data_IF_965840525068
#
_entry.id   IF_965840525068
#
_cell.length_a   1.000
_cell.length_b   1.000
_cell.length_c   1.000
_cell.angle_alpha   90.00
_cell.angle_beta   90.00
_cell.angle_gamma   90.00
#
_symmetry.space_group_name_H-M   'P 1'
#
loop_
_entity.id
_entity.type
_entity.pdbx_description
1 polymer ?
#
# COMPACT_ATOMS: atom_id res chain seq x y z
N UNK A 1 -0.58 -0.78 8.77
CA UNK A 1 -0.85 -1.24 10.12
C UNK A 1 -0.19 -0.46 11.28
N UNK A 2 0.55 0.78 11.12
CA UNK A 2 0.33 1.38 12.27
C UNK A 2 -1.14 2.11 12.22
N UNK A 3 -1.86 3.06 11.32
CA UNK A 3 -3.36 3.24 11.17
C UNK A 3 -4.13 2.45 11.98
N UNK A 4 -4.04 1.17 11.83
CA UNK A 4 -5.21 0.20 11.97
C UNK A 4 -4.89 -0.25 13.64
N UNK A 5 -3.79 -0.42 14.00
CA UNK A 5 -3.05 -0.41 15.37
C UNK A 5 -3.95 0.82 16.08
N UNK A 6 -3.81 2.09 15.83
CA UNK A 6 -3.95 2.99 16.78
C UNK A 6 -5.21 2.78 16.13
N UNK A 7 -6.38 2.78 15.20
CA UNK A 7 -7.98 2.67 15.00
C UNK A 7 -8.63 2.00 16.21
N UNK A 8 -7.91 0.54 16.50
CA UNK A 8 -8.16 -0.90 17.51
C UNK A 8 -7.95 0.19 18.61
N UNK A 9 -6.82 0.77 18.85
CA UNK A 9 -6.37 1.26 20.19
C UNK A 9 -7.68 2.51 20.67
N UNK A 10 -8.30 3.06 19.86
CA UNK A 10 -9.51 3.90 19.70
C UNK A 10 -10.85 3.66 20.10
N UNK A 11 -10.98 2.07 19.39
CA UNK A 11 -11.88 1.46 19.67
C UNK A 11 -12.24 0.42 21.28
N UNK A 12 -10.89 0.65 22.11
CA UNK A 12 -10.45 -0.30 23.04
C UNK A 12 -10.00 -1.06 23.38
N UNK A 13 -9.24 -1.59 22.35
CA UNK A 13 -8.54 -3.37 22.13
C UNK A 13 -7.03 -2.81 22.80
N UNK A 14 -6.99 -3.58 23.13
CA UNK A 14 -5.33 -3.49 23.81
C UNK A 14 -4.04 -4.16 22.53
N UNK A 15 -3.47 -3.72 21.93
CA UNK A 15 -2.78 -3.68 20.89
C UNK A 15 -0.86 -3.74 21.32
N UNK A 16 -0.87 -4.98 20.59
CA UNK A 16 0.90 -4.70 20.63
C UNK A 16 1.56 -4.74 19.12
N UNK A 17 2.43 -3.94 18.39
CA UNK A 17 2.84 -4.08 16.98
C UNK A 17 4.58 -4.90 17.40
N UNK A 18 4.80 -5.74 16.65
CA UNK A 18 6.14 -6.38 16.60
C UNK A 18 6.59 -5.80 15.56
N UNK A 19 7.44 -5.01 15.40
CA UNK A 19 7.87 -4.36 13.95
C UNK A 19 9.33 -4.26 14.24
N UNK A 20 10.14 -4.23 12.67
CA UNK A 20 11.57 -3.59 12.47
C UNK A 20 11.71 -2.23 12.68
N UNK A 21 12.24 -1.92 13.36
CA UNK A 21 12.62 -0.87 13.64
C UNK A 21 14.37 0.23 13.59
N UNK A 22 14.57 1.04 12.89
CA UNK A 22 15.54 1.63 12.08
C UNK A 22 16.62 2.02 13.44
N UNK A 23 15.93 3.16 14.07
CA UNK A 23 15.98 3.93 15.35
C UNK A 23 14.95 3.22 16.52
N UNK A 24 15.44 2.59 17.32
CA UNK A 24 14.94 2.66 18.53
C UNK A 24 14.44 3.72 19.03
N UNK A 25 14.94 4.60 19.64
CA UNK A 25 15.15 5.72 20.25
C UNK A 25 14.27 6.64 19.37
N UNK A 26 13.87 6.42 18.35
CA UNK A 26 12.92 7.39 17.94
C UNK A 26 11.10 7.27 18.17
N UNK A 27 11.24 5.60 18.61
CA UNK A 27 9.62 5.30 18.86
C UNK A 27 9.11 6.25 20.15
N UNK A 28 8.03 6.34 20.23
CA UNK A 28 7.21 7.26 21.03
C UNK A 28 5.98 6.12 21.09
N UNK A 29 5.53 5.59 20.27
CA UNK A 29 4.11 5.10 20.35
C UNK A 29 4.48 3.70 21.62
N UNK A 30 3.64 3.40 23.19
CA UNK A 30 4.09 2.43 23.78
C UNK A 30 3.80 1.29 23.15
N UNK A 31 3.02 0.89 22.25
CA UNK A 31 2.60 -0.39 21.68
C UNK A 31 3.27 -0.66 20.94
N UNK A 32 4.09 0.05 20.62
CA UNK A 32 4.75 -0.29 19.48
C UNK A 32 6.32 -1.20 20.12
N UNK A 33 6.76 -2.60 19.90
CA UNK A 33 7.79 -3.15 20.30
C UNK A 33 8.63 -3.58 19.13
N UNK A 34 9.97 -2.99 19.66
CA UNK A 34 11.41 -3.00 18.49
C UNK A 34 11.74 -4.24 18.19
N UNK A 35 11.20 -5.15 17.25
CA UNK A 35 12.19 -6.04 16.53
C UNK A 35 13.72 -6.30 16.30
N UNK A 36 14.03 -4.98 16.25
CA UNK A 36 15.75 -4.94 15.73
C UNK A 36 15.54 -4.47 14.62
N UNK A 37 16.61 -3.91 13.79
CA UNK A 37 17.07 -3.54 12.61
C UNK A 37 16.86 -3.94 11.43
N UNK A 38 16.20 -3.37 10.49
CA UNK A 38 15.85 -4.29 9.24
C UNK A 38 17.04 -4.31 8.21
N UNK A 39 17.29 -5.43 7.39
CA UNK A 39 18.12 -5.32 5.98
C UNK A 39 17.21 -4.74 5.21
N UNK A 40 18.05 -3.87 4.42
CA UNK A 40 17.13 -3.28 3.04
C UNK A 40 17.65 -4.82 2.44
N UNK A 41 16.72 -5.86 1.34
CA UNK A 41 17.10 -6.27 0.19
C UNK A 41 16.56 -5.87 -0.75
N UNK A 42 16.59 -5.62 -2.12
CA UNK A 42 16.34 -5.68 -3.61
C UNK A 42 15.20 -6.50 -3.81
N UNK A 43 13.97 -5.87 -4.19
CA UNK A 43 13.42 -7.48 -4.42
C UNK A 43 11.54 -6.45 -5.50
N UNK A 44 12.10 -7.10 -6.57
CA UNK A 44 10.73 -6.49 -7.26
C UNK A 44 10.82 -5.32 -7.88
N UNK A 45 12.11 -4.89 -8.22
CA UNK A 45 12.04 -3.05 -8.35
C UNK A 45 12.00 -2.41 -7.24
N UNK A 46 11.86 -2.55 -5.93
CA UNK A 46 11.52 -1.68 -4.80
C UNK A 46 12.76 -2.23 -3.83
N UNK A 47 12.70 -1.93 -2.57
CA UNK A 47 13.48 -2.20 -1.67
C UNK A 47 12.80 -2.60 -0.42
N UNK A 48 12.59 -4.44 -0.43
CA UNK A 48 12.43 -4.86 0.92
C UNK A 48 13.40 -4.52 2.30
N UNK A 49 12.36 -4.39 3.41
CA UNK A 49 13.05 -4.32 4.80
C UNK A 49 12.63 -5.43 5.82
N UNK A 50 13.93 -6.61 5.57
CA UNK A 50 13.51 -8.04 6.24
C UNK A 50 14.31 -7.84 7.25
N UNK A 51 14.25 -8.39 8.08
CA UNK A 51 14.17 -8.98 9.75
C UNK A 51 14.03 -10.42 9.54
N UNK A 52 15.12 -11.25 9.47
CA UNK A 52 15.18 -12.77 9.87
C UNK A 52 16.63 -13.55 10.65
N UNK A 53 16.17 -14.35 11.02
CA UNK A 53 16.79 -15.32 11.55
C UNK A 53 16.90 -15.67 13.00
N UNK A 54 18.10 -15.89 13.82
CA UNK A 54 17.68 -16.12 15.59
C UNK A 54 17.52 -15.26 16.02
N UNK A 55 17.94 -14.33 16.21
CA UNK A 55 17.95 -13.07 17.16
C UNK A 55 16.24 -12.86 17.23
N UNK A 56 15.85 -12.45 15.60
CA UNK A 56 14.40 -12.51 15.37
C UNK A 56 14.00 -13.35 15.74
N UNK A 57 14.13 -14.52 15.57
CA UNK A 57 13.09 -15.76 16.40
C UNK A 57 13.25 -15.97 17.78
N UNK A 58 14.18 -15.29 18.50
CA UNK A 58 14.30 -15.09 19.57
C UNK A 58 13.13 -14.16 20.58
N UNK A 59 13.26 -12.95 19.78
CA UNK A 59 12.75 -11.77 20.28
C UNK A 59 11.06 -11.66 19.98
N UNK A 60 10.97 -12.73 18.46
CA UNK A 60 9.20 -13.03 18.34
C UNK A 60 8.84 -13.93 19.66
N UNK A 61 9.54 -14.73 19.61
CA UNK A 61 8.69 -15.69 20.98
C UNK A 61 8.92 -15.30 21.92
N UNK A 62 9.91 -14.32 22.66
CA UNK A 62 9.91 -13.57 23.99
C UNK A 62 8.33 -12.57 23.55
N UNK A 63 7.97 -12.08 22.57
CA UNK A 63 7.09 -11.55 22.40
C UNK A 63 5.54 -11.79 22.70
N UNK A 64 5.52 -13.18 22.09
CA UNK A 64 4.72 -13.85 22.02
C UNK A 64 4.03 -14.43 23.21
N UNK A 65 5.44 -15.05 24.01
CA UNK A 65 5.22 -15.41 25.83
C UNK A 65 4.86 -14.69 26.79
N UNK A 66 5.71 -13.14 26.66
CA UNK A 66 4.93 -12.54 27.27
C UNK A 66 3.79 -11.59 27.28
N UNK A 67 3.14 -11.31 25.87
CA UNK A 67 1.95 -10.68 25.75
C UNK A 67 0.69 -11.42 25.48
N UNK A 68 0.40 -11.94 26.11
CA UNK A 68 -1.37 -12.69 26.69
C UNK A 68 -2.22 -12.85 25.51
N UNK A 69 -2.20 -13.02 24.44
CA UNK A 69 -2.55 -12.43 23.43
C UNK A 69 -3.75 -13.54 22.75
N UNK A 70 -5.07 -12.77 22.88
CA UNK A 70 -6.15 -13.33 22.42
C UNK A 70 -5.68 -14.00 20.74
N UNK A 71 -5.64 -12.63 20.08
CA UNK A 71 -4.94 -13.17 18.71
C UNK A 71 -3.83 -12.46 17.94
N UNK A 72 -3.20 -13.14 17.12
CA UNK A 72 -2.32 -12.73 16.22
C UNK A 72 -2.61 -12.36 14.79
N UNK A 73 -2.61 -10.94 14.48
CA UNK A 73 -2.54 -10.76 13.41
C UNK A 73 -1.54 -10.23 12.22
N UNK A 74 -1.27 -11.20 11.34
CA UNK A 74 0.31 -11.39 10.94
C UNK A 74 -0.02 -10.75 9.00
N UNK A 75 1.17 -9.65 9.01
CA UNK A 75 1.01 -9.14 8.14
C UNK A 75 2.48 -9.63 6.53
N UNK A 76 1.46 -10.67 5.19
CA UNK A 76 2.43 -11.08 4.48
C UNK A 76 3.37 -11.84 4.90
N UNK A 77 3.26 -13.52 5.44
CA UNK A 77 3.70 -14.47 6.37
C UNK A 77 4.49 -15.46 5.29
N UNK A 78 4.42 -14.95 4.13
CA UNK A 78 4.78 -15.79 2.92
C UNK A 78 6.04 -15.64 2.37
N UNK A 79 6.94 -14.56 3.14
CA UNK A 79 8.07 -14.24 2.67
C UNK A 79 8.88 -14.65 4.09
N UNK A 80 10.11 -15.01 4.11
CA UNK A 80 11.08 -14.91 4.90
C UNK A 80 11.21 -13.28 6.05
N UNK A 81 10.52 -13.56 6.82
CA UNK A 81 10.24 -12.12 7.67
C UNK A 81 9.80 -12.50 9.35
N UNK A 82 9.75 -11.08 10.35
CA UNK A 82 9.20 -11.02 11.34
C UNK A 82 7.72 -12.41 11.14
N UNK A 83 6.99 -11.85 10.74
CA UNK A 83 5.78 -12.70 9.92
C UNK A 83 5.78 -14.08 9.49
N UNK A 84 6.52 -14.69 9.32
CA UNK A 84 6.56 -15.91 8.97
C UNK A 84 7.26 -16.36 10.50
N UNK A 85 8.06 -15.86 10.81
CA UNK A 85 8.77 -16.43 12.12
C UNK A 85 7.84 -16.30 13.40
N UNK A 86 6.49 -15.37 13.30
CA UNK A 86 5.38 -15.43 13.84
C UNK A 86 4.65 -16.66 14.04
N UNK A 87 4.03 -17.11 12.62
CA UNK A 87 3.41 -18.20 12.37
C UNK A 87 4.13 -19.34 12.80
N UNK A 88 5.56 -19.85 12.57
CA UNK A 88 6.29 -21.02 12.92
C UNK A 88 6.58 -20.87 14.42
N UNK A 89 6.48 -19.59 14.96
CA UNK A 89 6.70 -19.56 16.68
C UNK A 89 5.59 -19.86 17.42
N UNK A 90 3.71 -19.57 17.09
CA UNK A 90 2.70 -19.50 17.39
C UNK A 90 1.60 -20.86 17.03
N UNK A 91 1.17 -20.97 18.45
CA UNK A 91 0.27 -21.57 17.84
C UNK A 91 -1.43 -21.06 18.63
N UNK A 92 -2.65 -21.67 17.94
CA UNK A 92 -3.66 -20.37 18.60
C UNK A 92 -3.94 -19.96 17.29
N UNK A 93 -5.47 -18.80 17.82
CA UNK A 93 -6.10 -17.62 16.73
C UNK A 93 -4.86 -17.15 15.69
N UNK A 94 -4.88 -16.89 14.96
CA UNK A 94 -3.68 -16.14 13.40
C UNK A 94 -4.61 -16.14 12.45
N UNK A 95 -4.86 -14.45 12.18
CA UNK A 95 -5.40 -14.53 11.22
C UNK A 95 -3.91 -13.59 10.14
N UNK A 96 -4.24 -13.79 8.71
CA UNK A 96 -2.93 -13.40 8.21
C UNK A 96 -3.46 -12.33 6.92
N UNK A 97 -3.21 -10.92 6.69
CA UNK A 97 -3.55 -10.39 5.78
C UNK A 97 -2.32 -10.28 4.34
N UNK A 98 -2.47 -10.59 3.22
CA UNK A 98 -1.99 -10.91 2.28
C UNK A 98 -1.90 -9.63 1.07
N UNK A 99 -0.67 -9.01 0.66
CA UNK A 99 -0.78 -7.57 0.21
C UNK A 99 0.15 -7.72 -1.00
N UNK A 100 0.67 -8.56 -1.13
CA UNK A 100 1.31 -8.86 -2.68
C UNK A 100 0.52 -9.44 -3.58
N UNK A 101 0.52 -8.81 -4.61
CA UNK A 101 -0.22 -9.51 -5.67
C UNK A 101 0.99 -9.84 -6.85
N UNK A 102 1.05 -10.83 -7.26
CA UNK A 102 2.24 -12.04 -7.81
C UNK A 102 2.25 -13.46 -8.41
N UNK A 103 1.18 -13.42 -9.15
CA UNK A 103 0.30 -14.40 -9.76
C UNK A 103 1.59 -15.41 -10.78
N UNK A 104 2.42 -14.90 -11.05
CA UNK A 104 3.39 -15.32 -11.92
C UNK A 104 4.94 -15.67 -11.39
N UNK A 105 5.13 -15.27 -10.27
CA UNK A 105 6.39 -15.70 -9.60
C UNK A 105 7.16 -16.94 -9.02
N UNK A 106 7.86 -17.30 -9.56
CA UNK A 106 8.85 -18.60 -9.93
C UNK A 106 9.51 -18.90 -8.42
N UNK A 107 9.56 -18.29 -7.29
CA UNK A 107 10.47 -18.41 -6.71
C UNK A 107 9.06 -18.58 -5.35
N UNK A 108 8.16 -18.18 -5.39
CA UNK A 108 6.62 -18.88 -4.57
C UNK A 108 6.86 -19.97 -4.76
N UNK A 109 6.85 -20.43 -6.02
CA UNK A 109 6.00 -22.22 -5.98
C UNK A 109 7.50 -22.95 -5.62
N UNK A 110 8.88 -22.27 -5.79
CA UNK A 110 9.46 -23.19 -5.07
C UNK A 110 9.54 -22.84 -3.70
N UNK A 111 8.92 -22.27 -2.86
CA UNK A 111 8.87 -22.63 -1.22
C UNK A 111 7.78 -22.37 -1.19
N UNK A 112 6.52 -22.94 -1.96
CA UNK A 112 4.96 -23.37 -1.50
C UNK A 112 5.21 -24.50 -0.59
N UNK A 113 5.45 -25.61 -0.91
CA UNK A 113 5.42 -27.09 -0.29
C UNK A 113 6.24 -26.51 1.32
N UNK A 114 7.31 -25.70 1.02
CA UNK A 114 7.86 -25.50 2.90
C UNK A 114 7.00 -24.76 3.51
N UNK A 115 6.09 -23.68 3.16
CA UNK A 115 5.10 -22.73 3.79
C UNK A 115 3.84 -23.14 3.67
N UNK A 116 3.27 -24.38 3.22
CA UNK A 116 1.90 -24.04 3.38
C UNK A 116 1.59 -24.96 4.70
N UNK A 117 2.95 -26.02 5.69
CA UNK A 117 2.13 -26.39 6.93
C UNK A 117 2.13 -25.34 7.34
N UNK A 118 2.78 -24.20 7.23
CA UNK A 118 2.75 -22.77 8.12
C UNK A 118 1.82 -22.24 7.98
N UNK A 119 1.25 -21.85 6.83
CA UNK A 119 0.18 -21.30 6.41
C UNK A 119 -1.08 -22.13 7.02
N UNK A 120 -1.43 -23.39 6.75
CA UNK A 120 -2.19 -24.39 7.72
C UNK A 120 -2.71 -23.93 8.85
N UNK A 121 -1.83 -22.93 10.04
CA UNK A 121 -1.71 -23.15 10.63
C UNK A 121 -3.08 -22.00 11.22
N UNK A 122 -2.99 -20.74 10.16
CA UNK A 122 -3.44 -19.16 10.11
C UNK A 122 -5.21 -20.14 10.58
N UNK A 123 -5.96 -19.37 11.24
CA UNK A 123 -7.40 -19.56 11.14
C UNK A 123 -8.25 -18.98 10.19
N UNK A 124 -7.63 -17.81 9.37
CA UNK A 124 -8.05 -16.92 8.74
C UNK A 124 -7.07 -16.32 8.06
N UNK A 125 -7.54 -16.01 6.83
CA UNK A 125 -6.54 -15.46 5.64
C UNK A 125 -7.35 -14.06 5.15
N UNK A 126 -7.20 -12.83 5.00
CA UNK A 126 -7.35 -11.53 4.74
C UNK A 126 -6.47 -11.13 3.08
N UNK A 127 -7.03 -10.91 2.08
CA UNK A 127 -6.41 -10.59 1.11
C UNK A 127 -6.51 -9.16 0.58
N UNK A 128 -5.96 -8.07 0.22
CA UNK A 128 -6.24 -6.51 0.35
C UNK A 128 -7.02 -6.16 -1.25
N UNK A 129 -7.14 -7.48 -1.88
CA UNK A 129 -7.28 -7.23 -3.77
C UNK A 129 -7.76 -8.54 -4.05
N UNK A 130 -8.91 -8.41 -4.68
CA UNK A 130 -8.96 -10.23 -5.94
C UNK A 130 -7.50 -10.36 -6.44
N UNK A 131 -6.33 -9.56 -7.02
CA UNK A 131 -5.30 -9.77 -7.24
C UNK A 131 -4.56 -10.43 -6.42
N UNK A 132 -4.74 -10.22 -5.04
CA UNK A 132 -4.16 -10.95 -3.89
C UNK A 132 -4.56 -12.24 -3.74
N UNK A 133 -5.79 -12.32 -3.80
CA UNK A 133 -6.79 -13.55 -3.34
C UNK A 133 -6.28 -14.90 -4.72
N UNK A 134 -6.22 -14.25 -5.51
CA UNK A 134 -5.75 -14.95 -6.77
C UNK A 134 -4.56 -15.31 -6.24
N UNK A 135 -3.52 -14.94 -6.13
CA UNK A 135 -1.93 -15.21 -5.80
C UNK A 135 -2.13 -16.05 -4.83
N UNK A 136 -2.90 -16.29 -3.48
CA UNK A 136 -3.21 -17.04 -2.89
C UNK A 136 -3.36 -18.17 -3.15
N UNK A 137 -4.66 -18.11 -4.41
CA UNK A 137 -5.34 -19.58 -4.86
C UNK A 137 -4.25 -20.39 -5.44
N UNK A 138 -3.76 -19.38 -6.24
CA UNK A 138 -2.81 -20.06 -7.41
C UNK A 138 -1.20 -20.79 -6.56
N UNK A 139 -0.81 -20.16 -5.73
CA UNK A 139 0.27 -20.39 -4.95
C UNK A 139 0.60 -21.74 -3.91
N UNK A 140 -0.74 -21.38 -3.05
CA UNK A 140 -0.84 -22.30 -1.76
C UNK A 140 -2.09 -22.96 -2.10
N UNK A 141 -3.24 -22.65 -3.02
CA UNK A 141 -4.34 -23.40 -3.03
C UNK A 141 -5.46 -23.28 -2.13
N UNK A 142 -5.16 -21.98 -1.55
CA UNK A 142 -5.96 -21.81 -0.75
C UNK A 142 -7.24 -20.46 -0.68
N UNK A 143 -7.97 -20.07 0.27
CA UNK A 143 -9.06 -18.91 -0.11
C UNK A 143 -8.98 -17.89 0.71
N UNK A 144 -9.00 -16.61 0.80
CA UNK A 144 -9.07 -15.88 1.43
C UNK A 144 -9.85 -14.75 1.42
N UNK A 145 -10.71 -13.97 2.51
CA UNK A 145 -11.74 -13.00 2.74
C UNK A 145 -10.84 -11.86 1.70
N UNK A 146 -11.57 -10.89 0.96
CA UNK A 146 -10.83 -9.73 0.24
C UNK A 146 -11.71 -8.70 1.45
N UNK A 147 -10.67 -8.05 1.91
CA UNK A 147 -10.83 -6.95 2.77
C UNK A 147 -9.69 -5.51 2.06
N UNK A 148 -10.04 -4.49 1.57
CA UNK A 148 -9.16 -3.54 1.37
C UNK A 148 -8.33 -3.35 1.99
N UNK A 149 -7.19 -2.16 1.76
CA UNK A 149 -6.48 -1.64 2.57
C UNK A 149 -7.01 -0.39 3.22
N UNK A 150 -7.27 -0.33 4.69
CA UNK A 150 -8.23 1.35 4.86
C UNK A 150 -7.43 2.25 4.72
N UNK A 151 -7.67 3.20 4.76
CA UNK A 151 -6.97 4.77 4.88
C UNK A 151 -8.08 5.20 5.83
N UNK A 152 -7.53 6.84 6.15
CA UNK A 152 -8.05 7.96 7.32
C UNK A 152 -8.76 8.84 6.30
N UNK A 153 -9.48 8.94 6.13
CA UNK A 153 -10.31 9.37 4.97
C UNK A 153 -10.19 11.32 5.57
N UNK A 154 -10.54 11.28 6.76
CA UNK A 154 -10.53 12.37 7.49
C UNK A 154 -9.30 13.36 7.37
N UNK A 155 -8.15 12.64 7.76
CA UNK A 155 -6.84 13.20 7.51
C UNK A 155 -6.56 14.05 6.22
N UNK A 156 -7.18 13.01 4.99
CA UNK A 156 -7.50 14.05 3.86
C UNK A 156 -8.34 14.74 3.54
N UNK A 157 -9.45 14.63 3.80
CA UNK A 157 -10.19 16.00 3.48
C UNK A 157 -10.37 16.70 3.85
N UNK A 158 -9.56 17.20 5.50
CA UNK A 158 -9.08 18.46 5.98
C UNK A 158 -7.78 18.65 5.50
N UNK A 159 -7.11 18.16 4.55
CA UNK A 159 -5.65 19.29 3.88
C UNK A 159 -6.29 20.38 3.56
N UNK A 160 -5.00 21.06 3.36
CA UNK A 160 -5.18 22.56 3.14
C UNK A 160 -4.58 22.83 1.94
N UNK A 161 -4.89 24.03 0.90
CA UNK A 161 -4.47 23.94 0.06
C UNK A 161 -3.25 25.19 0.03
N UNK A 162 -2.07 24.54 -0.39
CA UNK A 162 -0.89 25.35 -0.31
C UNK A 162 -0.68 26.39 -1.18
N UNK A 163 -0.22 27.69 -1.26
CA UNK A 163 -0.70 29.06 -2.10
C UNK A 163 0.43 28.56 -2.82
N UNK A 164 1.83 28.36 -2.04
CA UNK A 164 3.03 28.28 -2.48
C UNK A 164 3.19 26.98 -3.68
N UNK A 165 2.26 26.14 -3.96
CA UNK A 165 2.07 24.87 -4.91
C UNK A 165 1.28 25.11 -6.23
N UNK A 166 0.23 25.33 -5.14
CA UNK A 166 -0.89 25.62 -6.21
C UNK A 166 -0.83 26.70 -7.55
N UNK A 167 -1.13 26.13 -8.46
CA UNK A 167 -1.70 27.45 -9.60
C UNK A 167 -2.71 26.67 -10.68
N UNK A 168 -3.32 27.55 -11.56
CA UNK A 168 -4.27 26.92 -12.45
C UNK A 168 -3.90 26.00 -13.29
N UNK A 169 -4.59 24.68 -13.22
CA UNK A 169 -4.12 23.53 -14.24
C UNK A 169 -2.89 22.70 -13.73
N UNK A 170 -2.62 22.77 -12.37
CA UNK A 170 -1.27 22.20 -11.60
C UNK A 170 -1.99 20.31 -11.90
N UNK A 171 -0.72 19.81 -12.13
CA UNK A 171 -0.91 18.43 -12.14
C UNK A 171 0.10 17.76 -11.49
N UNK A 172 -0.38 16.53 -10.15
CA UNK A 172 0.43 16.04 -9.52
C UNK A 172 0.97 14.84 -9.64
N UNK A 173 2.38 14.68 -9.14
CA UNK A 173 2.76 13.22 -9.12
C UNK A 173 3.17 13.15 -7.76
N UNK A 174 2.90 11.67 -7.45
CA UNK A 174 3.29 11.50 -5.70
C UNK A 174 3.55 9.95 -5.89
N UNK A 175 5.19 10.00 -5.77
CA UNK A 175 5.78 8.54 -5.46
C UNK A 175 6.83 8.23 -6.00
N UNK A 176 7.68 7.51 -5.37
CA UNK A 176 9.20 7.13 -6.09
C UNK A 176 9.51 7.32 -7.45
N UNK A 177 9.82 8.53 -7.65
CA UNK A 177 10.21 9.07 -9.34
C UNK A 177 11.04 8.20 -9.84
N UNK A 178 12.53 7.40 -8.82
CA UNK A 178 13.67 6.62 -9.66
C UNK A 178 13.04 5.26 -9.71
N UNK A 179 12.10 4.72 -9.25
CA UNK A 179 11.32 3.64 -9.27
C UNK A 179 10.80 3.78 -11.27
N UNK A 180 11.20 2.82 -12.13
CA UNK A 180 10.60 2.83 -13.51
C UNK A 180 9.45 2.72 -13.64
N UNK A 181 8.81 1.52 -12.48
CA UNK A 181 7.56 1.12 -12.64
C UNK A 181 6.36 2.11 -11.80
N UNK A 182 6.48 3.22 -11.37
CA UNK A 182 6.10 4.56 -10.95
C UNK A 182 5.70 5.27 -12.23
N UNK A 183 6.30 4.98 -13.36
CA UNK A 183 5.36 5.47 -14.57
C UNK A 183 5.88 6.79 -14.98
N UNK A 184 6.87 7.20 -14.00
CA UNK A 184 7.29 9.08 -14.48
C UNK A 184 7.54 9.56 -15.84
N UNK A 185 8.02 8.44 -16.56
CA UNK A 185 8.85 8.58 -18.23
C UNK A 185 7.65 8.74 -18.64
N UNK A 186 6.48 8.20 -18.51
CA UNK A 186 5.11 8.15 -19.22
C UNK A 186 4.40 9.58 -19.02
N UNK A 187 4.44 9.93 -18.13
CA UNK A 187 4.14 11.43 -17.64
C UNK A 187 4.36 12.40 -18.27
N UNK A 188 5.99 12.06 -18.20
CA UNK A 188 7.14 13.11 -18.97
C UNK A 188 6.96 13.10 -20.66
N UNK A 189 6.84 11.95 -21.38
CA UNK A 189 6.40 11.88 -22.38
C UNK A 189 5.24 12.77 -23.19
N UNK A 190 3.94 12.37 -22.28
CA UNK A 190 3.28 13.58 -22.31
C UNK A 190 2.76 15.25 -21.95
N UNK A 191 4.11 15.00 -21.39
CA UNK A 191 3.78 16.63 -21.47
C UNK A 191 3.87 17.53 -22.25
N UNK A 192 4.88 17.42 -23.02
CA UNK A 192 4.78 18.35 -24.50
C UNK A 192 3.97 18.50 -24.99
N UNK A 193 2.65 17.70 -24.99
CA UNK A 193 1.50 17.19 -25.79
C UNK A 193 0.52 18.70 -25.18
N UNK A 194 0.11 17.60 -23.66
CA UNK A 194 -0.59 18.38 -22.51
C UNK A 194 0.04 20.16 -22.45
N UNK A 195 1.30 20.51 -22.82
CA UNK A 195 1.72 22.16 -22.58
C UNK A 195 1.21 22.96 -23.92
N UNK A 196 0.96 21.82 -24.72
CA UNK A 196 0.56 22.60 -26.32
C UNK A 196 -0.74 23.00 -26.44
N UNK A 197 -2.01 22.13 -25.77
CA UNK A 197 -3.19 22.44 -25.11
C UNK A 197 -3.85 23.60 -24.26
N UNK A 198 -3.02 22.84 -23.16
CA UNK A 198 -3.21 24.01 -21.86
C UNK A 198 -1.37 24.98 -21.40
N UNK A 199 -0.92 25.85 -22.03
CA UNK A 199 -0.28 26.45 -22.11
C UNK A 199 0.44 26.49 -20.88
N UNK A 200 -0.69 27.18 -19.67
CA UNK A 200 -0.52 27.48 -18.04
C UNK A 200 -0.04 25.95 -17.25
N UNK A 201 -0.08 24.50 -17.69
CA UNK A 201 0.08 24.09 -16.43
C UNK A 201 1.37 23.75 -16.34
N UNK A 202 1.24 23.37 -15.10
CA UNK A 202 2.41 22.88 -14.01
C UNK A 202 2.67 21.42 -13.54
N UNK A 203 3.27 21.10 -13.25
CA UNK A 203 3.53 19.53 -13.00
C UNK A 203 4.75 19.31 -11.61
N UNK A 204 3.67 19.46 -10.43
CA UNK A 204 4.37 18.64 -9.17
C UNK A 204 4.85 17.75 -8.78
N UNK A 205 5.84 17.29 -8.38
CA UNK A 205 6.23 15.87 -8.81
C UNK A 205 7.09 15.89 -7.29
N UNK A 206 6.44 15.02 -6.16
CA UNK A 206 6.63 14.37 -4.60
C UNK A 206 7.16 13.42 -4.62
N UNK A 207 8.28 12.75 -3.79
CA UNK A 207 8.32 11.97 -3.13
C UNK A 207 10.13 11.66 -3.53
N UNK A 208 10.74 10.44 -2.83
CA UNK A 208 11.59 10.09 -3.22
C UNK A 208 12.61 10.23 -4.68
N UNK A 209 13.34 10.49 -4.64
CA UNK A 209 14.30 10.31 -6.19
C UNK A 209 15.38 10.95 -7.10
N UNK A 210 16.21 11.26 -7.58
CA UNK A 210 17.11 11.92 -7.76
C UNK A 210 17.03 13.01 -9.03
N UNK A 211 16.57 14.00 -8.54
CA UNK A 211 16.12 15.40 -9.64
C UNK A 211 17.08 15.51 -10.71
N UNK A 212 17.91 15.31 -10.69
CA UNK A 212 19.49 15.73 -11.49
C UNK A 212 19.03 15.05 -12.69
N UNK A 213 18.73 13.51 -12.16
CA UNK A 213 18.66 12.65 -13.02
C UNK A 213 17.19 12.89 -14.02
N UNK A 214 16.02 12.90 -13.34
CA UNK A 214 15.26 13.05 -14.18
C UNK A 214 14.79 14.79 -15.14
N UNK A 215 15.55 15.77 -14.84
CA UNK A 215 15.66 17.60 -15.53
C UNK A 215 16.84 16.78 -16.59
N UNK A 216 17.85 15.83 -16.84
CA UNK A 216 18.79 15.37 -17.92
C UNK A 216 18.11 15.17 -19.06
N UNK A 217 16.73 14.35 -18.15
CA UNK A 217 15.90 13.81 -19.59
C UNK A 217 14.71 14.73 -20.42
N UNK A 218 14.20 15.81 -19.97
CA UNK A 218 13.60 16.46 -20.25
C UNK A 218 13.92 17.48 -20.67
N UNK A 219 13.29 18.39 -22.30
CA UNK A 219 13.46 19.04 -22.72
C UNK A 219 13.49 20.34 -22.15
N UNK A 220 14.69 20.75 -22.12
CA UNK A 220 15.04 22.31 -21.33
C UNK A 220 13.60 23.30 -21.30
N UNK A 221 13.08 23.31 -22.12
CA UNK A 221 11.66 23.89 -22.32
C UNK A 221 10.67 23.85 -21.19
N UNK A 222 10.59 22.32 -20.92
CA UNK A 222 9.55 22.12 -19.98
C UNK A 222 10.05 21.97 -18.59
N UNK A 223 11.22 22.34 -18.46
CA UNK A 223 11.66 22.23 -16.88
C UNK A 223 10.99 23.08 -16.09
N UNK A 224 10.53 24.31 -16.53
CA UNK A 224 10.40 25.75 -15.72
C UNK A 224 8.63 25.32 -15.37
N UNK A 225 7.98 23.93 -16.41
CA UNK A 225 6.80 23.71 -15.99
C UNK A 225 6.80 22.42 -14.67
N UNK A 226 7.76 22.57 -14.42
CA UNK A 226 7.81 21.13 -13.40
C UNK A 226 8.66 21.75 -12.37
N UNK A 227 8.05 21.05 -10.99
CA UNK A 227 8.47 21.78 -9.52
C UNK A 227 8.36 20.40 -9.05
N UNK A 228 10.11 20.22 -7.97
CA UNK A 228 9.91 18.89 -7.38
C UNK A 228 9.92 19.52 -5.64
N UNK A 229 9.10 18.68 -4.85
CA UNK A 229 8.66 18.92 -3.54
C UNK A 229 9.68 17.95 -2.74
N UNK A 230 10.08 17.38 -2.96
CA UNK A 230 10.81 16.22 -1.92
C UNK A 230 9.77 15.39 -1.92
N UNK A 231 10.00 14.52 -0.38
CA UNK A 231 9.40 13.86 0.35
C UNK A 231 8.25 14.65 1.47
N UNK A 232 6.95 13.83 0.70
CA UNK A 232 6.25 15.42 1.78
C UNK A 232 5.94 14.45 3.57
N UNK A 233 5.87 14.38 4.18
CA UNK A 233 5.22 14.41 5.75
C UNK A 233 3.91 13.83 4.98
N UNK A 234 3.51 13.02 6.01
CA UNK A 234 2.04 12.60 5.92
C UNK A 234 0.74 13.77 5.88
N UNK A 235 0.81 14.96 6.88
CA UNK A 235 -0.09 16.13 6.83
C UNK A 235 -0.14 16.97 5.41
N UNK A 236 1.86 17.10 4.75
CA UNK A 236 1.56 17.63 3.30
C UNK A 236 1.35 16.47 2.53
N UNK A 237 1.19 15.46 2.70
CA UNK A 237 0.53 14.87 1.34
C UNK A 237 -1.12 15.18 1.01
N UNK A 238 -1.70 15.60 2.44
CA UNK A 238 -3.36 15.87 2.24
C UNK A 238 -3.47 17.33 1.50
N UNK A 239 -2.18 18.18 1.91
CA UNK A 239 -2.28 19.45 1.50
C UNK A 239 -1.68 19.35 0.13
N UNK A 240 -0.85 18.75 -0.32
CA UNK A 240 -0.72 18.27 -1.83
C UNK A 240 -1.62 18.02 -2.64
N UNK A 241 -2.63 17.27 -2.07
CA UNK A 241 -4.44 16.66 -2.53
C UNK A 241 -5.01 18.02 -3.19
N UNK A 242 -5.22 18.96 -2.23
CA UNK A 242 -5.54 20.13 -2.09
C UNK A 242 -4.92 20.93 -3.04
N UNK A 243 -3.72 20.84 -3.51
CA UNK A 243 -2.87 21.81 -4.25
C UNK A 243 -3.15 21.17 -5.22
N UNK A 244 -3.51 20.44 -6.34
CA UNK A 244 -3.42 20.28 -7.36
C UNK A 244 -4.79 20.12 -8.45
N UNK A 245 -5.10 20.47 -9.58
CA UNK A 245 -6.05 20.34 -10.15
C UNK A 245 -6.62 18.63 -10.84
N UNK A 246 -5.72 17.61 -10.40
CA UNK A 246 -5.66 16.83 -11.27
C UNK A 246 -4.61 16.20 -10.33
N UNK A 247 -4.86 14.40 -10.45
CA UNK A 247 -3.71 13.19 -9.83
C UNK A 247 -3.23 12.31 -10.88
N UNK A 248 -1.64 12.62 -11.14
CA UNK A 248 -1.83 11.51 -11.98
C UNK A 248 -1.19 10.20 -11.56
N UNK A 249 -1.69 8.98 -11.89
CA UNK A 249 -0.66 7.88 -11.01
C UNK A 249 -0.21 6.92 -13.23
N UNK A 250 0.90 6.88 -13.58
CA UNK A 250 1.07 6.78 -14.43
C UNK A 250 1.59 5.06 -14.28
N UNK A 251 1.49 4.46 -13.12
CA UNK A 251 2.60 2.96 -12.65
C UNK A 251 1.89 1.94 -13.96
N UNK A 252 3.00 1.30 -14.33
CA UNK A 252 3.11 0.68 -15.47
C UNK A 252 2.78 -1.16 -14.82
N UNK A 253 2.83 -1.10 -13.59
CA UNK A 253 3.06 -2.42 -12.91
C UNK A 253 3.10 -2.27 -11.52
N UNK A 254 3.20 -3.64 -10.86
CA UNK A 254 3.72 -3.92 -9.14
C UNK A 254 2.56 -3.06 -8.55
N UNK A 255 1.83 -2.63 -8.73
CA UNK A 255 0.46 -2.61 -7.41
C UNK A 255 -0.34 -3.56 -6.94
N UNK A 256 -0.74 -3.78 -5.99
CA UNK A 256 -1.87 -4.53 -5.91
C UNK A 256 -3.06 -4.48 -5.09
N UNK A 257 -2.72 -2.65 -4.43
CA UNK A 257 -4.38 -2.19 -4.54
C UNK A 257 -4.02 -0.47 -5.13
N UNK A 258 -3.53 -0.04 -4.74
CA UNK A 258 -3.42 1.51 -5.47
C UNK A 258 -3.74 2.39 -4.21
N UNK A 259 -3.06 2.31 -2.74
CA UNK A 259 -3.92 3.11 -1.87
C UNK A 259 -3.71 4.39 -1.99
N UNK A 260 -2.83 4.58 -2.82
CA UNK A 260 -2.33 5.92 -3.33
C UNK A 260 -3.72 6.94 -4.09
N UNK A 261 -4.55 6.12 -4.71
CA UNK A 261 -5.85 6.19 -5.22
C UNK A 261 -6.46 6.85 -4.36
N UNK A 262 -6.76 6.23 -3.54
CA UNK A 262 -8.37 5.96 -2.28
C UNK A 262 -7.47 7.49 -1.72
N UNK A 263 -6.34 7.46 -1.05
CA UNK A 263 -5.60 8.51 -0.66
C UNK A 263 -5.89 9.90 -1.38
N UNK A 264 -5.93 10.21 -2.53
CA UNK A 264 -6.36 11.00 -3.50
C UNK A 264 -7.43 11.58 -3.75
N UNK A 265 -8.34 10.22 -3.59
CA UNK A 265 -9.81 10.21 -3.91
C UNK A 265 -10.39 10.70 -2.74
N UNK A 266 -9.80 10.66 -0.95
CA UNK A 266 -10.55 11.44 0.27
C UNK A 266 -10.09 12.99 -0.03
N UNK A 267 -8.69 13.05 -0.94
CA UNK A 267 -8.64 14.78 -1.12
C UNK A 267 -9.03 14.95 -2.10
N UNK A 268 -10.45 14.56 -2.18
CA UNK A 268 -11.49 15.61 -3.56
C UNK A 268 -10.39 15.69 -4.54
N UNK A 269 -9.20 15.50 -5.19
CA UNK A 269 -8.79 15.54 -6.68
C UNK A 269 -9.22 14.68 -7.50
N UNK A 270 -9.29 15.03 -8.64
CA UNK A 270 -9.55 13.54 -9.82
C UNK A 270 -8.61 13.06 -10.16
N UNK A 271 -8.94 12.35 -10.34
CA UNK A 271 -7.53 11.04 -10.71
C UNK A 271 -7.38 10.61 -12.38
N UNK A 272 -6.38 10.69 -12.67
CA UNK A 272 -5.73 10.03 -14.00
C UNK A 272 -5.00 9.24 -13.71
N UNK A 273 -5.56 7.63 -13.69
CA UNK A 273 -4.51 6.45 -13.76
C UNK A 273 -4.49 5.45 -14.85
N UNK A 274 -3.32 5.07 -15.22
CA UNK A 274 -2.95 4.06 -15.94
C UNK A 274 -4.39 3.12 -15.84
N UNK A 275 -4.53 2.10 -16.81
CA UNK A 275 -5.54 0.84 -16.71
C UNK A 275 -4.76 0.05 -16.38
N UNK A 276 -4.16 -0.56 -15.27
CA UNK A 276 -3.11 -1.65 -14.83
C UNK A 276 -4.62 -2.09 -13.59
N UNK A 277 -4.27 -3.66 -13.76
CA UNK A 277 -5.67 -4.23 -13.35
C UNK A 277 -5.51 -3.74 -11.84
N UNK A 278 -4.66 -3.20 -10.79
CA UNK A 278 -5.24 -2.85 -9.60
C UNK A 278 -6.00 -1.74 -9.39
N UNK A 279 -5.41 -0.48 -10.13
CA UNK A 279 -6.57 0.30 -10.36
C UNK A 279 -7.75 0.48 -11.51
N UNK A 280 -7.82 -0.42 -12.00
CA UNK A 280 -8.96 -1.00 -12.73
C UNK A 280 -9.74 -1.31 -11.48
N UNK A 281 -9.65 -1.90 -10.95
CA UNK A 281 -10.47 -2.43 -9.88
C UNK A 281 -11.16 -1.54 -9.14
N UNK A 282 -9.57 -0.32 -8.51
CA UNK A 282 -10.29 0.49 -7.30
C UNK A 282 -10.45 1.18 -8.13
N UNK A 283 -11.10 1.42 -9.15
CA UNK A 283 -11.73 2.50 -9.89
C UNK A 283 -12.45 2.03 -10.54
N UNK A 284 -13.32 0.97 -10.04
CA UNK A 284 -14.10 0.61 -11.00
C UNK A 284 -14.64 0.57 -12.14
N UNK A 285 -13.39 0.29 -12.97
CA UNK A 285 -13.30 0.48 -15.00
C UNK A 285 -13.35 1.67 -15.09
N UNK A 286 -13.33 3.32 -14.26
CA UNK A 286 -13.10 4.41 -14.34
C UNK A 286 -14.04 5.08 -13.94
N UNK A 287 -15.23 4.65 -13.53
CA UNK A 287 -15.94 5.08 -12.78
C UNK A 287 -15.61 6.28 -11.36
N UNK A 288 -14.87 6.11 -10.74
CA UNK A 288 -14.03 6.82 -10.15
C UNK A 288 -13.01 7.73 -10.18
N UNK A 289 -12.47 7.48 -11.56
CA UNK A 289 -11.32 8.01 -11.98
C UNK A 289 -11.42 8.29 -13.09
N UNK A 290 -10.30 9.12 -14.25
CA UNK A 290 -9.82 8.44 -15.37
C UNK A 290 -8.84 7.86 -15.38
N UNK A 291 -9.35 6.48 -16.76
CA UNK A 291 -8.16 5.84 -17.31
C UNK A 291 -7.32 5.76 -18.25
N UNK A 292 -6.53 5.64 -18.46
CA UNK A 292 -5.59 5.66 -19.80
C UNK A 292 -4.76 4.16 -20.32
N UNK A 293 -4.33 4.56 -21.14
CA UNK A 293 -3.94 2.81 -21.67
C UNK A 293 -2.45 2.86 -21.20
N UNK A 294 -1.97 1.63 -20.87
CA UNK A 294 -0.67 1.90 -20.11
C UNK A 294 0.51 2.14 -20.77
N UNK A 295 1.06 2.75 -20.30
CA UNK A 295 2.54 2.94 -21.16
C UNK A 295 2.08 3.94 -22.40
N UNK A 296 1.03 4.18 -22.62
CA UNK A 296 0.38 5.20 -23.61
C UNK A 296 0.68 7.15 -22.95
N UNK A 297 2.17 7.79 -23.57
CA UNK A 297 1.86 9.09 -23.21
C UNK A 297 0.33 9.65 -23.95
N UNK A 298 0.50 9.40 -24.97
CA UNK A 298 -0.78 10.05 -26.23
C UNK A 298 -1.78 9.79 -25.71
N UNK A 299 -2.56 9.04 -25.15
CA UNK A 299 -3.30 8.43 -24.23
C UNK A 299 -3.75 9.22 -23.12
N UNK A 300 -2.03 9.42 -22.23
CA UNK A 300 -2.44 10.05 -20.99
C UNK A 300 -2.76 11.51 -21.17
N UNK A 301 -1.79 11.56 -22.25
CA UNK A 301 -2.40 13.56 -22.76
C UNK A 301 -3.69 13.65 -23.03
N UNK A 302 -4.01 13.28 -23.98
CA UNK A 302 -5.80 12.86 -24.52
C UNK A 302 -6.58 12.96 -23.67
N UNK A 303 -6.75 11.96 -22.52
CA UNK A 303 -6.99 12.21 -21.04
C UNK A 303 -6.88 13.27 -19.97
N UNK A 304 -6.03 13.85 -20.13
CA UNK A 304 -5.67 14.93 -18.83
C UNK A 304 -6.35 15.99 -19.80
N UNK A 305 -6.14 16.15 -20.98
CA UNK A 305 -6.67 17.69 -21.52
C UNK A 305 -8.16 17.56 -21.26
N UNK A 306 -8.83 16.76 -21.73
CA UNK A 306 -10.16 16.41 -21.68
C UNK A 306 -10.25 15.96 -20.29
N UNK A 307 -10.05 15.67 -19.22
CA UNK A 307 -10.24 15.99 -17.73
C UNK A 307 -10.04 17.56 -17.57
N UNK A 308 -8.77 18.37 -17.72
CA UNK A 308 -8.62 19.57 -17.16
C UNK A 308 -9.95 20.65 -18.22
N UNK A 309 -10.05 20.43 -19.30
CA UNK A 309 -11.30 21.23 -19.77
C UNK A 309 -12.17 21.14 -19.30
N UNK A 310 -12.48 20.30 -19.16
CA UNK A 310 -14.18 19.54 -18.82
C UNK A 310 -14.20 19.54 -17.31
N UNK A 311 -14.60 21.09 -16.36
CA UNK A 311 -15.34 21.13 -15.74
C UNK A 311 -15.98 20.45 -14.63
N UNK A 312 -17.22 20.13 -15.78
CA UNK A 312 -18.56 19.66 -15.07
C UNK A 312 -17.98 17.96 -14.73
N UNK A 313 -17.17 17.47 -15.79
CA UNK A 313 -16.71 16.19 -15.65
C UNK A 313 -15.77 16.12 -14.40
N UNK A 314 -14.63 17.14 -14.37
CA UNK A 314 -14.29 17.19 -12.74
C UNK A 314 -15.17 17.03 -11.69
N UNK A 315 -15.97 18.20 -11.39
CA UNK A 315 -16.72 17.77 -10.06
C UNK A 315 -17.41 16.65 -10.09
N UNK A 316 -17.92 15.80 -11.22
CA UNK A 316 -18.53 14.90 -11.25
C UNK A 316 -17.96 13.67 -10.87
N UNK A 317 -16.62 13.33 -10.99
CA UNK A 317 -15.56 12.29 -10.73
C UNK A 317 -15.38 12.82 -9.43
N UNK A 318 -14.91 13.86 -8.92
CA UNK A 318 -14.86 13.81 -7.10
C UNK A 318 -15.80 13.63 -6.26
N UNK A 319 -16.86 13.85 -6.84
CA UNK A 319 -18.16 14.03 -6.24
C UNK A 319 -18.33 12.01 -6.00
N UNK A 320 -18.29 11.57 -7.05
CA UNK A 320 -18.49 9.89 -6.97
C UNK A 320 -17.37 9.33 -6.21
N UNK A 321 -15.89 9.67 -6.22
CA UNK A 321 -14.68 9.41 -5.68
C UNK A 321 -14.84 9.46 -4.42
N UNK A 322 -15.25 10.74 -3.45
CA UNK A 322 -15.71 10.97 -2.24
C UNK A 322 -16.65 9.87 -1.58
N UNK A 323 -17.95 9.71 -2.23
CA UNK A 323 -19.06 9.16 -1.90
C UNK A 323 -18.34 7.54 -1.82
N UNK A 324 -17.39 7.12 -3.10
CA UNK A 324 -17.25 5.38 -2.47
C UNK A 324 -15.55 5.43 -1.33
N UNK A 325 -14.81 6.46 -1.62
CA UNK A 325 -14.17 6.36 -0.47
C UNK A 325 -14.10 5.69 0.66
N UNK A 326 -15.58 6.15 1.23
CA UNK A 326 -15.87 6.14 2.58
C UNK A 326 -15.76 4.55 2.95
N UNK A 327 -15.48 3.92 1.79
CA UNK A 327 -15.34 1.95 1.26
C UNK A 327 -14.04 1.28 1.88
N UNK A 328 -13.42 2.48 2.14
CA UNK A 328 -11.86 2.36 2.09
C UNK A 328 -11.31 3.02 3.59
N UNK A 329 -12.46 3.57 4.59
CA UNK A 329 -11.98 4.40 5.43
C UNK A 329 -11.51 3.16 6.51
N UNK A 330 -11.44 3.87 7.59
CA UNK A 330 -10.64 2.73 8.72
C UNK A 330 -11.77 2.15 9.54
N UNK A 331 -13.32 2.93 9.32
CA UNK A 331 -14.25 2.53 10.40
C UNK A 331 -14.87 1.41 9.72
N UNK A 332 -15.03 1.54 8.36
CA UNK A 332 -15.83 0.12 7.42
C UNK A 332 -15.10 -0.80 7.36
N UNK A 333 -13.03 -0.45 7.25
CA UNK A 333 -12.40 -1.74 6.82
C UNK A 333 -12.16 -2.36 8.13
N UNK A 334 -11.84 -1.76 9.17
CA UNK A 334 -11.70 -2.78 10.37
C UNK A 334 -12.47 -3.05 11.29
N UNK A 335 -14.15 -2.51 10.65
CA UNK A 335 -15.59 -3.65 10.89
C UNK A 335 -15.05 -4.73 10.84
N UNK A 336 -14.74 -5.19 9.44
CA UNK A 336 -14.88 -6.11 8.51
C UNK A 336 -13.35 -7.09 8.99
N UNK A 337 -12.34 -6.50 9.45
CA UNK A 337 -11.44 -7.34 9.87
C UNK A 337 -11.63 -7.90 11.44
N UNK A 338 -12.73 -7.32 11.98
CA UNK A 338 -12.82 -7.64 13.47
C UNK A 338 -13.41 -8.76 13.50
N UNK A 339 -15.33 -8.78 12.26
CA UNK A 339 -15.99 -9.80 11.99
C UNK A 339 -14.64 -11.21 11.75
N UNK A 340 -13.49 -10.91 11.16
CA UNK A 340 -13.09 -12.47 10.76
C UNK A 340 -12.39 -12.41 12.03
N UNK A 341 -11.65 -11.35 12.93
CA UNK A 341 -11.14 -11.85 13.98
C UNK A 341 -12.68 -12.81 15.13
N UNK A 342 -13.21 -12.63 15.65
CA UNK A 342 -14.40 -12.68 16.09
C UNK A 342 -14.19 -14.68 15.30
N UNK A 343 -14.62 -14.78 14.45
CA UNK A 343 -14.66 -16.18 13.54
C UNK A 343 -13.25 -16.57 14.14
N UNK A 344 -11.57 -16.51 14.26
CA UNK A 344 -10.77 -16.84 14.58
C UNK A 344 -10.74 -16.93 16.08
N UNK A 345 -11.15 -16.75 16.83
CA UNK A 345 -11.05 -16.79 18.30
C UNK A 345 -11.95 -17.93 18.45
N UNK A 346 -13.15 -17.64 18.02
CA UNK A 346 -14.24 -18.70 18.39
C UNK A 346 -14.18 -20.09 18.80
N UNK A 347 -12.81 -20.69 18.03
CA UNK A 347 -12.92 -22.09 18.44
C UNK A 347 -11.45 -21.99 18.99
N UNK A 348 -10.83 -21.17 19.78
CA UNK A 348 -9.50 -21.32 20.49
C UNK A 348 -10.11 -20.39 21.80
N UNK A 349 -8.15 -21.03 22.81
CA UNK A 349 -7.58 -20.84 23.74
C UNK A 349 -6.69 -19.59 23.94
N UNK A 350 -6.61 -18.57 23.38
CA UNK A 350 -5.81 -17.16 23.24
C UNK A 350 -3.99 -18.26 22.52
N UNK A 351 -2.94 -16.98 22.41
CA UNK A 351 -2.13 -17.44 21.08
C UNK A 351 -1.18 -18.10 22.42
N UNK A 352 -0.24 -19.16 22.38
CA UNK A 352 0.58 -20.07 23.04
C UNK A 352 2.11 -20.03 22.00
N UNK A 353 3.07 -20.16 22.75
CA UNK A 353 4.40 -21.04 21.73
C UNK A 353 4.07 -22.16 21.73
N UNK A 354 4.35 -22.55 20.20
CA UNK A 354 4.25 -23.39 19.48
C UNK A 354 5.39 -24.46 20.52
N UNK A 355 4.89 -25.57 20.56
CA UNK A 355 5.82 -26.22 21.53
C UNK A 355 7.46 -27.30 20.45
N UNK A 356 8.41 -26.68 20.96
CA UNK A 356 9.74 -26.48 19.74
C UNK A 356 9.65 -28.60 18.92
N UNK A 357 8.73 -29.42 19.66
CA UNK A 357 9.10 -30.42 18.95
C UNK A 357 7.88 -30.28 17.49
N UNK A 358 7.03 -29.82 16.99
CA UNK A 358 6.28 -29.64 15.90
C UNK A 358 6.70 -28.93 14.69
N UNK A 359 7.35 -27.63 14.93
CA UNK A 359 7.91 -26.61 13.57
C UNK A 359 8.51 -27.17 12.94
N UNK A 360 9.73 -27.90 13.39
CA UNK A 360 10.70 -27.96 12.51
C UNK A 360 11.06 -29.37 12.36
N UNK A 361 10.26 -30.44 13.17
CA UNK A 361 10.55 -31.89 12.99
C UNK A 361 9.67 -32.24 11.16
N UNK A 362 8.31 -31.69 11.07
CA UNK A 362 7.70 -32.05 10.04
C UNK A 362 8.57 -32.14 8.65
N UNK A 363 9.71 -30.56 8.89
CA UNK A 363 10.89 -30.30 7.47
C UNK A 363 11.79 -31.29 7.70
N UNK A 364 11.98 -32.03 8.20
CA UNK A 364 13.07 -33.12 8.59
C UNK A 364 12.54 -34.42 8.13
N UNK A 365 11.50 -34.95 7.98
CA UNK A 365 10.98 -36.33 7.61
C UNK A 365 10.38 -36.52 6.64
N UNK A 366 10.49 -35.67 4.92
CA UNK A 366 9.60 -35.78 4.13
C UNK A 366 11.37 -35.60 3.23
#
# INVERSE_FOLDING_TARGET
>A
MKELAEYFITQGHEVSLLAPVSDENSITEPWLVPAGRPVPIPFNGAVARILFGPIATSRVRQWISTGDFDLLHIHEPAIPSLSLLACVAADGPMVATFHASAPKQKAIYAIGPILEPVLEKLSARIAVSEMARETLKVHFETEAVVIPNGIDTCKYSHGQRNDDWYRPNTLGFLGRFDEPRKGLSVLLAALPEIVRAIPDVELLIAGPGEEENVLKTIDPMLRKRIRFLGRLSESQKADFFKSIDAYIAPNIRGESFGIILAEAMAGGVPIIASDIQAFYDLLEGGEFGSLFKNESSSDLARVTIELLENKAKRLEVIERGLAHVITFDWETVASQILDVYEVAIAGGTGVTLASENRGWKRLKNE
#
